data_IF_393474644154
#
_entry.id   IF_393474644154
#
_cell.length_a   1.000
_cell.length_b   1.000
_cell.length_c   1.000
_cell.angle_alpha   90.00
_cell.angle_beta   90.00
_cell.angle_gamma   90.00
#
_symmetry.space_group_name_H-M   'P 1'
#
loop_
_entity.id
_entity.type
_entity.pdbx_description
1 polymer ?
#
# COMPACT_ATOMS: atom_id res chain seq x y z
N UNK A 1 23.51 -4.16 0.45
CA UNK A 1 23.65 -2.87 -0.35
C UNK A 1 22.90 -1.67 0.59
N UNK A 2 23.32 -1.18 0.67
CA UNK A 2 22.33 0.49 1.31
C UNK A 2 21.18 0.24 0.72
N UNK A 3 19.96 0.72 2.06
CA UNK A 3 18.67 1.04 1.26
C UNK A 3 18.56 1.76 0.51
N UNK A 4 17.35 2.27 -0.48
CA UNK A 4 17.22 3.65 -0.53
C UNK A 4 16.65 4.29 0.49
N UNK A 5 16.26 5.32 -0.05
CA UNK A 5 15.55 6.58 0.97
C UNK A 5 15.04 7.57 -0.42
N UNK A 6 13.93 7.80 0.09
CA UNK A 6 13.14 8.96 -1.16
C UNK A 6 12.41 9.95 -0.16
N UNK A 7 12.86 10.57 -0.71
CA UNK A 7 11.86 11.93 -0.55
C UNK A 7 10.97 12.30 -1.49
N UNK A 8 9.35 12.07 -0.53
CA UNK A 8 7.88 12.05 -1.30
C UNK A 8 7.58 13.50 -0.98
N UNK A 9 6.02 13.29 -2.29
CA UNK A 9 5.33 14.52 -2.15
C UNK A 9 4.10 14.07 -1.93
N UNK A 10 2.81 14.63 -1.52
CA UNK A 10 1.97 14.62 -1.23
C UNK A 10 1.08 14.01 -2.68
N UNK A 11 0.55 13.08 -2.56
CA UNK A 11 -0.43 13.29 -4.02
C UNK A 11 -1.80 13.09 -3.51
N UNK A 12 -2.64 13.47 -4.68
CA UNK A 12 -3.95 13.38 -4.31
C UNK A 12 -4.45 12.04 -4.36
N UNK A 13 -5.54 11.42 -2.96
CA UNK A 13 -5.76 10.20 -3.27
C UNK A 13 -6.03 9.27 -4.39
N UNK A 14 -6.80 10.11 -5.44
CA UNK A 14 -7.17 9.50 -6.17
C UNK A 14 -6.31 9.03 -7.67
N UNK A 15 -5.15 9.23 -7.53
CA UNK A 15 -3.95 8.85 -8.08
C UNK A 15 -3.31 7.63 -7.85
N UNK A 16 -3.37 6.79 -6.50
CA UNK A 16 -2.95 5.70 -5.68
C UNK A 16 -3.22 4.83 -6.64
N UNK A 17 -4.13 4.47 -7.57
CA UNK A 17 -4.51 3.40 -8.53
C UNK A 17 -3.62 3.47 -8.64
N UNK A 18 -3.05 4.26 -9.96
CA UNK A 18 -1.43 3.82 -10.58
C UNK A 18 -0.69 3.19 -9.81
N UNK A 19 -0.33 2.98 -8.81
CA UNK A 19 0.71 2.34 -8.29
C UNK A 19 0.27 0.78 -7.61
N UNK A 20 -1.22 0.60 -7.31
CA UNK A 20 -1.63 -0.27 -6.90
C UNK A 20 -2.13 -1.73 -8.04
N UNK A 21 -3.08 -0.58 -8.86
CA UNK A 21 -3.54 -1.37 -9.90
C UNK A 21 -2.63 -2.72 -10.96
N UNK A 22 -1.33 -2.15 -10.91
CA UNK A 22 -0.07 -2.80 -11.76
C UNK A 22 -0.17 -3.80 -10.52
N UNK A 23 -0.92 -4.25 -9.41
CA UNK A 23 -0.54 -5.35 -8.43
C UNK A 23 1.07 -5.71 -8.22
N UNK A 24 1.47 -4.61 -7.52
CA UNK A 24 2.39 -5.04 -6.70
C UNK A 24 2.52 -5.83 -5.54
N UNK A 25 3.67 -6.13 -4.90
CA UNK A 25 3.58 -6.97 -3.41
C UNK A 25 3.60 -5.22 -2.96
N UNK A 26 3.39 -5.53 -2.01
CA UNK A 26 3.26 -3.98 -0.66
C UNK A 26 3.58 -4.82 0.95
N UNK A 27 4.37 -3.68 1.59
CA UNK A 27 4.17 -3.80 3.15
C UNK A 27 3.03 -2.98 3.62
N UNK A 28 2.71 -3.46 4.71
CA UNK A 28 1.19 -3.23 5.20
C UNK A 28 1.77 -2.72 6.59
N UNK A 29 2.14 -1.76 7.09
CA UNK A 29 2.37 -1.44 8.70
C UNK A 29 1.06 -0.95 9.81
N UNK A 30 1.03 -1.54 11.01
CA UNK A 30 0.05 -1.27 11.81
C UNK A 30 0.73 -0.98 13.16
N UNK A 31 -0.24 -0.41 13.70
CA UNK A 31 0.05 0.08 15.33
C UNK A 31 -1.09 -0.26 16.40
N UNK A 32 -1.21 -1.08 17.22
CA UNK A 32 -1.94 -1.57 18.24
C UNK A 32 -1.39 -0.82 19.51
N UNK A 33 -2.01 -0.13 20.38
CA UNK A 33 -1.49 0.58 21.76
C UNK A 33 0.14 1.17 21.60
N UNK A 34 0.88 0.64 21.86
CA UNK A 34 2.67 1.11 22.08
C UNK A 34 3.58 -0.09 21.02
N UNK A 35 2.62 -0.61 20.78
CA UNK A 35 2.78 -2.00 19.30
C UNK A 35 3.21 -1.41 18.27
N UNK A 36 4.05 -1.73 17.49
CA UNK A 36 4.20 -1.99 15.66
C UNK A 36 4.68 -3.06 15.12
N UNK A 37 3.93 -2.64 13.65
CA UNK A 37 4.39 -4.00 13.36
C UNK A 37 4.38 -3.86 11.62
N UNK A 38 4.95 -4.81 10.88
CA UNK A 38 4.67 -4.67 9.57
C UNK A 38 5.04 -6.22 8.66
N UNK A 39 3.75 -6.29 7.68
CA UNK A 39 3.21 -7.70 6.77
C UNK A 39 3.59 -7.31 5.50
N UNK A 40 4.43 -8.35 4.79
CA UNK A 40 4.42 -8.98 3.27
C UNK A 40 2.98 -9.00 2.76
N UNK A 41 2.25 -8.47 2.17
CA UNK A 41 1.09 -8.35 1.04
C UNK A 41 0.77 -8.53 -0.01
N UNK A 42 0.43 -9.50 -0.76
CA UNK A 42 0.25 -9.82 -1.93
C UNK A 42 -1.43 -9.49 -2.63
N UNK A 43 -2.42 -9.64 -1.99
CA UNK A 43 -3.71 -9.80 -2.37
C UNK A 43 -4.59 -8.56 -2.01
N UNK A 44 -4.49 -7.63 -2.76
CA UNK A 44 -5.30 -6.31 -2.64
C UNK A 44 -5.91 -5.94 -4.26
N UNK A 45 -6.59 -5.02 -4.12
CA UNK A 45 -7.12 -4.18 -5.16
C UNK A 45 -7.85 -3.23 -4.91
N UNK A 46 -7.91 -2.55 -6.27
CA UNK A 46 -8.52 -0.90 -6.15
C UNK A 46 -9.90 -0.95 -6.43
N UNK A 47 -11.38 -0.62 -5.32
CA UNK A 47 -12.45 -0.93 -5.29
C UNK A 47 -13.13 0.59 -5.82
N UNK A 48 -12.69 1.74 -5.47
CA UNK A 48 -13.08 2.57 -5.84
C UNK A 48 -12.52 3.58 -6.14
N UNK A 49 -12.72 4.85 -6.76
CA UNK A 49 -11.33 6.27 -7.09
C UNK A 49 -11.71 7.34 -6.30
N UNK A 50 -12.90 7.43 -5.99
CA UNK A 50 -13.80 8.30 -4.94
C UNK A 50 -15.08 7.85 -4.34
N UNK A 51 -14.27 7.49 -3.09
CA UNK A 51 -13.64 8.00 -1.89
C UNK A 51 -12.61 6.95 -2.52
N UNK A 52 -11.29 7.05 -2.47
CA UNK A 52 -10.39 5.70 -2.62
C UNK A 52 -10.10 4.69 -1.78
N UNK A 53 -11.23 3.89 -2.19
CA UNK A 53 -11.23 2.32 -1.84
C UNK A 53 -10.44 1.54 -2.25
N UNK A 54 -9.58 0.78 -0.96
CA UNK A 54 -8.87 -0.29 -1.62
C UNK A 54 -9.20 -1.94 -0.89
N UNK A 55 -9.19 -3.18 -1.20
CA UNK A 55 -9.91 -3.77 -0.51
C UNK A 55 -8.47 -4.94 -0.49
N UNK A 56 -8.33 -5.51 1.02
CA UNK A 56 -6.99 -6.03 1.54
C UNK A 56 -6.96 -7.28 2.00
N UNK A 57 -6.66 -8.61 1.63
CA UNK A 57 -6.77 -9.59 2.61
C UNK A 57 -5.57 -9.72 3.17
N UNK A 58 -5.89 -9.57 4.72
CA UNK A 58 -5.48 -9.97 5.79
C UNK A 58 -5.41 -11.04 6.50
N UNK A 59 -5.03 -11.99 6.59
CA UNK A 59 -5.51 -13.40 7.16
C UNK A 59 -5.29 -13.32 8.42
N UNK A 60 -6.26 -13.97 9.83
CA UNK A 60 -6.32 -13.82 10.69
C UNK A 60 -4.81 -15.07 11.57
N UNK A 61 -4.31 -15.43 10.95
CA UNK A 61 -2.89 -16.08 11.18
C UNK A 61 -1.66 -14.91 11.17
N UNK A 62 -2.15 -13.62 10.74
CA UNK A 62 -1.44 -12.80 10.35
C UNK A 62 -1.45 -11.81 11.99
N UNK A 63 0.41 -11.64 12.67
CA UNK A 63 -0.04 -10.49 13.93
C UNK A 63 -0.69 -9.55 13.44
N UNK A 64 -0.80 -8.78 11.88
CA UNK A 64 -1.30 -7.89 11.66
C UNK A 64 -2.88 -7.46 11.68
N UNK A 65 -3.64 -8.96 11.81
CA UNK A 65 -4.83 -8.56 11.64
C UNK A 65 -5.75 -8.24 13.06
N UNK A 66 -5.23 -8.57 14.07
CA UNK A 66 -5.94 -8.16 15.40
C UNK A 66 -5.36 -6.73 15.20
N UNK A 67 -4.31 -6.10 15.39
CA UNK A 67 -3.73 -4.45 15.28
C UNK A 67 -4.32 -4.07 14.24
N UNK A 68 -5.02 -4.44 13.02
CA UNK A 68 -5.03 -3.46 12.19
C UNK A 68 -6.63 -3.22 12.23
N UNK A 69 -7.15 -4.24 12.56
CA UNK A 69 -8.79 -4.55 12.81
C UNK A 69 -9.34 -3.24 14.31
N UNK A 70 -8.06 -3.65 15.35
CA UNK A 70 -8.76 -3.37 16.57
C UNK A 70 -8.41 -1.42 16.64
N UNK A 71 -7.36 -0.90 15.73
CA UNK A 71 -6.84 0.72 15.36
C UNK A 71 -7.67 1.00 14.54
N UNK A 72 -8.58 0.33 13.67
CA UNK A 72 -8.81 0.60 12.18
C UNK A 72 -8.01 1.50 11.31
N UNK A 73 -7.10 1.38 11.53
CA UNK A 73 -5.47 1.96 10.77
C UNK A 73 -4.67 1.24 10.51
N UNK A 74 -4.11 1.29 9.08
CA UNK A 74 -3.11 1.16 9.04
C UNK A 74 -2.22 1.79 7.95
N UNK A 75 -1.18 1.75 7.42
CA UNK A 75 -0.30 2.12 6.28
C UNK A 75 -0.14 1.07 5.29
N UNK A 76 -0.78 1.27 3.67
CA UNK A 76 0.27 0.83 2.47
C UNK A 76 1.72 1.17 1.94
N UNK A 77 2.50 0.52 2.11
CA UNK A 77 4.06 1.03 1.53
C UNK A 77 4.21 0.25 0.21
N UNK A 78 4.82 0.97 -0.82
CA UNK A 78 5.01 0.23 -2.08
C UNK A 78 6.80 0.18 -2.02
N UNK A 79 7.02 -0.64 -2.16
CA UNK A 79 8.77 -0.99 -1.64
C UNK A 79 9.35 -0.96 -3.64
N UNK A 80 10.46 -0.90 -4.00
CA UNK A 80 10.81 -1.19 -4.95
C UNK A 80 11.58 -2.80 -4.69
N UNK A 81 12.28 -3.46 -6.19
CA UNK A 81 13.31 -4.23 -5.93
C UNK A 81 14.25 -4.51 -5.35
N UNK A 82 14.50 -3.34 -4.55
CA UNK A 82 15.49 -2.96 -3.51
C UNK A 82 15.15 -3.46 -2.30
N UNK A 83 14.09 -3.67 -2.17
CA UNK A 83 13.65 -4.37 -0.79
C UNK A 83 13.20 -5.67 -0.99
N UNK A 84 13.85 -6.55 -1.95
CA UNK A 84 13.36 -8.08 -2.26
C UNK A 84 13.76 -8.78 -1.12
N UNK A 85 14.79 -8.42 -0.32
CA UNK A 85 15.26 -9.90 1.04
C UNK A 85 14.47 -9.10 1.57
N UNK A 86 14.03 -7.59 2.09
CA UNK A 86 13.23 -7.62 3.38
C UNK A 86 12.07 -7.71 3.06
N UNK A 87 11.33 -7.90 1.91
CA UNK A 87 9.81 -8.57 1.55
C UNK A 87 9.40 -9.69 1.59
N UNK A 88 10.50 -10.26 1.73
CA UNK A 88 10.96 -11.99 1.63
C UNK A 88 10.89 -12.07 3.11
N UNK A 89 11.75 -11.67 4.13
CA UNK A 89 12.05 -11.64 5.67
C UNK A 89 10.81 -11.38 6.20
N UNK A 90 10.52 -10.44 5.89
CA UNK A 90 8.90 -10.06 6.77
C UNK A 90 7.67 -11.15 6.57
N UNK A 91 7.69 -11.27 5.49
CA UNK A 91 6.31 -12.21 4.97
C UNK A 91 6.91 -13.37 5.90
N UNK A 92 7.94 -13.87 6.15
CA UNK A 92 8.45 -15.14 6.68
C UNK A 92 8.21 -15.44 8.04
N UNK A 93 8.40 -14.66 8.65
CA UNK A 93 8.37 -14.25 10.48
C UNK A 93 6.91 -13.38 10.43
N UNK A 94 6.87 -13.54 12.17
CA UNK A 94 5.39 -12.75 12.87
C UNK A 94 5.62 -11.62 13.72
N UNK A 95 5.44 -10.74 13.50
CA UNK A 95 5.81 -9.82 14.57
C UNK A 95 5.33 -9.97 15.98
N UNK A 96 4.53 -10.76 16.31
CA UNK A 96 4.43 -11.28 17.96
C UNK A 96 5.37 -11.48 18.54
N UNK A 97 6.52 -12.09 17.90
CA UNK A 97 7.77 -12.61 19.04
C UNK A 97 9.06 -11.75 18.16
N UNK A 98 9.14 -10.80 17.21
CA UNK A 98 9.87 -9.76 17.11
C UNK A 98 9.64 -8.18 16.71
N UNK A 99 10.55 -7.46 16.84
CA UNK A 99 10.41 -6.20 16.53
C UNK A 99 10.63 -6.14 14.96
N UNK A 100 10.19 -6.58 13.88
CA UNK A 100 10.50 -6.35 12.50
C UNK A 100 11.15 -5.17 11.74
N UNK A 101 10.98 -3.77 12.14
CA UNK A 101 11.54 -2.77 11.84
C UNK A 101 12.56 -3.16 12.52
N UNK A 102 13.25 -3.06 14.02
CA UNK A 102 14.44 -3.63 14.41
C UNK A 102 15.25 -4.63 13.46
N UNK A 103 14.38 -5.64 13.20
CA UNK A 103 15.32 -6.56 13.00
C UNK A 103 15.45 -6.52 11.12
N UNK A 104 14.74 -6.42 10.32
CA UNK A 104 14.62 -5.38 9.04
C UNK A 104 15.34 -4.40 8.50
N UNK A 105 15.71 -3.44 10.00
CA UNK A 105 16.39 -2.28 9.78
C UNK A 105 15.55 -1.26 9.10
N UNK A 106 14.42 -1.24 9.06
CA UNK A 106 13.47 -0.05 8.41
C UNK A 106 13.21 0.92 9.08
N UNK A 107 13.50 1.62 8.60
CA UNK A 107 13.34 3.29 9.63
C UNK A 107 11.65 3.67 9.30
N UNK A 108 10.62 3.57 10.60
CA UNK A 108 9.94 4.21 10.70
C UNK A 108 9.63 5.85 10.17
N UNK A 109 8.79 6.48 10.04
CA UNK A 109 8.36 7.84 9.71
C UNK A 109 7.15 8.00 10.16
N UNK A 110 6.69 9.00 11.12
CA UNK A 110 5.08 9.51 11.34
C UNK A 110 4.59 9.82 10.26
N UNK A 111 3.39 9.02 10.63
CA UNK A 111 2.26 9.55 9.69
C UNK A 111 1.02 10.73 9.72
N UNK A 112 0.69 11.70 8.62
CA UNK A 112 -0.39 12.60 9.05
C UNK A 112 -1.92 12.09 9.88
N UNK A 113 -1.88 11.58 9.34
CA UNK A 113 -3.64 10.96 9.87
C UNK A 113 -3.91 9.85 10.13
N UNK A 114 -2.91 8.91 10.45
CA UNK A 114 -2.74 7.64 11.08
C UNK A 114 -2.00 7.35 11.78
N UNK A 115 -1.92 6.11 13.03
CA UNK A 115 -0.74 5.81 13.93
C UNK A 115 -0.10 5.04 13.55
N UNK A 116 -0.82 4.15 12.42
CA UNK A 116 0.47 3.58 11.77
C UNK A 116 1.38 4.05 10.83
N UNK A 117 3.05 3.34 11.39
CA UNK A 117 4.24 4.15 10.87
C UNK A 117 4.62 4.15 9.24
N UNK A 118 4.93 4.89 8.52
CA UNK A 118 4.99 4.95 7.04
C UNK A 118 6.48 4.06 7.17
N UNK A 119 7.59 4.19 5.67
CA UNK A 119 8.13 2.82 5.91
C UNK A 119 9.28 4.10 4.66
N UNK A 120 10.18 4.65 5.45
CA UNK A 120 11.24 5.95 4.62
C UNK A 120 11.53 5.05 3.46
N UNK A 121 11.90 3.76 3.42
CA UNK A 121 13.18 3.14 2.50
C UNK A 121 11.60 2.70 1.16
N UNK A 122 10.18 2.53 1.49
CA UNK A 122 9.16 2.61 0.47
C UNK A 122 8.98 3.66 -0.42
N UNK A 123 8.71 3.43 -1.75
CA UNK A 123 8.67 4.73 -2.90
C UNK A 123 7.41 5.34 -2.41
N UNK A 124 5.98 4.74 -2.06
CA UNK A 124 4.80 5.14 -1.86
C UNK A 124 4.68 4.93 -0.47
N UNK A 125 3.63 5.98 0.14
CA UNK A 125 2.90 5.42 1.50
C UNK A 125 1.58 5.76 1.47
N UNK A 126 0.83 4.52 2.11
CA UNK A 126 -0.71 4.99 1.52
C UNK A 126 -1.59 5.19 2.82
N UNK A 127 -1.89 6.20 3.67
CA UNK A 127 -2.62 6.09 4.79
C UNK A 127 -4.22 5.94 5.11
N UNK A 128 -4.25 4.81 6.01
CA UNK A 128 -5.12 4.45 5.20
C UNK A 128 -6.48 3.88 6.75
N UNK A 129 -7.56 4.13 6.63
CA UNK A 129 -8.70 3.84 7.97
C UNK A 129 -9.93 2.67 7.28
N UNK A 130 -9.71 1.89 8.21
CA UNK A 130 -10.95 0.60 7.62
C UNK A 130 -12.08 1.44 7.92
N UNK A 131 -13.31 1.15 6.79
CA UNK A 131 -14.28 1.66 6.43
C UNK A 131 -15.44 0.51 5.77
N UNK A 132 -15.07 -0.24 6.05
CA UNK A 132 -16.07 -1.91 5.52
C UNK A 132 -15.21 -3.11 5.96
N UNK A 133 -15.78 -3.73 7.40
CA UNK A 133 -15.01 -5.14 7.84
C UNK A 133 -16.33 -5.70 7.87
N UNK A 134 -17.30 -5.89 7.05
CA UNK A 134 -18.29 -6.81 7.17
C UNK A 134 -18.12 -8.16 6.06
N UNK A 135 -16.78 -8.13 5.96
CA UNK A 135 -16.28 -9.38 5.29
C UNK A 135 -14.98 -9.98 5.78
N UNK A 136 -14.82 -9.81 6.90
CA UNK A 136 -13.94 -9.52 7.58
C UNK A 136 -13.31 -10.93 8.48
N UNK A 137 -14.88 -10.85 8.63
CA UNK A 137 -14.99 -12.38 9.72
C UNK A 137 -15.10 -13.89 8.52
N UNK A 138 -15.31 -13.33 7.30
CA UNK A 138 -16.04 -14.77 6.63
C UNK A 138 -14.75 -14.67 5.46
N UNK A 139 -14.06 -13.59 5.07
CA UNK A 139 -12.80 -13.98 3.93
C UNK A 139 -11.51 -12.96 4.53
N UNK A 140 -11.57 -12.47 5.61
CA UNK A 140 -10.48 -11.85 5.77
C UNK A 140 -10.05 -10.71 5.41
N UNK A 141 -11.64 -10.30 4.55
CA UNK A 141 -11.27 -9.32 3.34
C UNK A 141 -11.45 -7.84 4.33
N UNK A 142 -10.45 -6.74 4.49
CA UNK A 142 -10.91 -5.51 4.63
C UNK A 142 -11.19 -4.34 3.89
N UNK A 143 -12.14 -3.57 3.64
CA UNK A 143 -12.17 -2.50 2.94
C UNK A 143 -11.58 -0.61 3.63
N UNK A 144 -10.30 -0.58 2.97
CA UNK A 144 -9.82 0.69 3.65
C UNK A 144 -10.05 2.25 2.79
N UNK A 145 -10.50 3.27 3.11
CA UNK A 145 -10.58 4.44 2.42
C UNK A 145 -8.69 5.07 3.18
N UNK A 146 -8.06 5.16 1.56
CA UNK A 146 -6.94 6.27 1.51
C UNK A 146 -6.86 7.66 1.64
N UNK A 147 -6.58 8.21 3.23
CA UNK A 147 -7.24 9.26 3.60
C UNK A 147 -5.68 10.38 3.49
N UNK A 148 -4.58 9.84 2.91
CA UNK A 148 -3.30 10.39 3.12
C UNK A 148 -2.67 9.30 1.52
N UNK A 149 -1.90 10.18 0.48
CA UNK A 149 -0.82 9.76 0.09
C UNK A 149 0.30 10.21 -0.55
N UNK A 150 1.49 9.64 -0.67
CA UNK A 150 2.85 10.17 -0.71
C UNK A 150 3.27 9.52 -1.24
N UNK A 151 4.28 9.54 -2.50
CA UNK A 151 5.44 9.03 -3.33
C UNK A 151 6.58 9.74 -3.74
N UNK A 152 7.89 9.05 -3.68
CA UNK A 152 8.44 9.93 -4.38
C UNK A 152 8.26 10.35 -6.02
N UNK A 153 8.98 11.39 -6.38
CA UNK A 153 8.52 11.35 -7.72
C UNK A 153 9.79 10.81 -8.76
N UNK A 154 11.14 10.22 -8.14
CA UNK A 154 12.32 9.81 -8.93
C UNK A 154 12.24 8.69 -8.11
N UNK A 155 12.52 7.42 -9.30
CA UNK A 155 12.29 7.26 -10.87
C UNK A 155 10.48 7.70 -11.30
N UNK A 156 10.70 8.46 -12.40
CA UNK A 156 9.48 8.29 -12.37
C UNK A 156 8.56 7.19 -12.84
N UNK A 157 8.89 5.99 -12.86
CA UNK A 157 8.42 4.67 -13.21
C UNK A 157 9.44 3.37 -12.02
N UNK A 158 8.95 3.50 -10.54
CA UNK A 158 9.45 2.44 -9.95
C UNK A 158 9.85 0.90 -10.28
N UNK A 159 10.59 0.42 -9.92
CA UNK A 159 11.03 -0.76 -10.60
C UNK A 159 10.02 -1.81 -9.54
N UNK A 160 8.84 -2.27 -9.65
CA UNK A 160 8.34 -3.22 -8.47
C UNK A 160 8.20 -4.41 -8.78
N UNK A 161 8.17 -4.82 -7.34
CA UNK A 161 7.60 -6.87 -7.37
C UNK A 161 6.58 -7.31 -7.83
N UNK A 162 5.77 -8.18 -8.13
CA UNK A 162 4.77 -9.36 -7.97
C UNK A 162 5.08 -10.66 -8.30
N UNK A 163 4.39 -10.58 -6.71
CA UNK A 163 4.53 -11.88 -6.29
C UNK A 163 3.65 -13.02 -7.35
N UNK A 164 4.59 -14.55 -7.32
CA UNK A 164 4.35 -15.25 -8.35
C UNK A 164 4.00 -16.47 -7.21
N UNK A 165 4.36 -16.89 -6.05
CA UNK A 165 4.72 -17.77 -5.29
C UNK A 165 5.76 -18.08 -4.91
N UNK A 166 6.21 -19.38 -4.33
CA UNK A 166 7.28 -20.14 -3.21
C UNK A 166 8.12 -18.67 -3.30
N UNK A 167 8.13 -17.40 -3.06
CA UNK A 167 9.41 -17.00 -2.78
C UNK A 167 9.91 -16.47 -4.40
N UNK A 168 9.16 -16.28 -5.44
CA UNK A 168 9.11 -16.07 -6.70
C UNK A 168 8.90 -14.82 -7.12
N UNK A 169 9.68 -14.09 -7.80
CA UNK A 169 8.74 -12.26 -8.27
C UNK A 169 8.87 -12.01 -9.51
N UNK A 170 7.92 -11.67 -10.31
CA UNK A 170 8.08 -10.58 -11.29
C UNK A 170 8.83 -9.57 -10.94
N UNK A 171 9.84 -8.71 -11.61
CA UNK A 171 10.38 -7.27 -11.38
C UNK A 171 9.22 -6.72 -12.85
N UNK A 172 9.02 -5.35 -12.39
CA UNK A 172 8.38 -4.56 -13.54
C UNK A 172 8.72 -4.31 -14.59
N UNK A 173 8.17 -5.01 -15.85
CA UNK A 173 9.00 -4.39 -17.20
C UNK A 173 8.76 -3.05 -17.97
N UNK A 174 9.03 -3.35 -18.97
CA UNK A 174 8.90 -2.11 -19.96
C UNK A 174 7.45 -1.71 -20.22
N UNK A 175 7.63 -0.25 -19.34
CA UNK A 175 6.57 0.85 -19.90
C UNK A 175 6.38 1.04 -21.40
N UNK A 176 4.95 0.65 -21.93
CA UNK A 176 3.82 1.50 -22.71
C UNK A 176 3.09 2.31 -23.24
N UNK A 177 3.23 3.43 -23.23
CA UNK A 177 2.59 4.73 -23.38
C UNK A 177 1.61 4.73 -24.54
N UNK A 178 0.45 4.67 -24.32
CA UNK A 178 -0.65 4.78 -25.51
C UNK A 178 -1.42 5.86 -25.16
N UNK A 179 -0.85 6.80 -24.30
CA UNK A 179 -2.08 8.32 -23.87
C UNK A 179 -2.88 8.85 -25.10
N UNK A 180 -2.12 9.09 -26.43
CA UNK A 180 -2.99 9.40 -27.73
C UNK A 180 -4.17 9.02 -27.70
N UNK A 181 -4.31 7.54 -27.56
CA UNK A 181 -5.44 6.62 -28.08
C UNK A 181 -5.99 6.77 -26.52
N UNK A 182 -6.34 6.73 -25.44
CA UNK A 182 -6.75 6.99 -24.38
C UNK A 182 -7.05 8.23 -24.28
N UNK A 183 -7.12 9.23 -25.05
CA UNK A 183 -8.57 10.30 -24.92
C UNK A 183 -9.38 10.20 -25.78
N UNK A 184 -10.81 10.30 -25.27
CA UNK A 184 -12.23 10.34 -26.15
C UNK A 184 -12.98 9.76 -25.92
N UNK A 185 -12.81 8.16 -24.96
CA UNK A 185 -14.00 7.44 -24.89
C UNK A 185 -15.11 8.00 -24.01
N UNK A 186 -16.52 7.89 -23.80
CA UNK A 186 -17.59 8.75 -22.72
C UNK A 186 -17.55 7.50 -21.80
N UNK A 187 -16.71 6.23 -21.89
CA UNK A 187 -16.94 5.68 -20.32
C UNK A 187 -15.99 6.71 -19.64
N UNK A 188 -14.29 7.03 -20.03
CA UNK A 188 -13.59 7.35 -19.16
C UNK A 188 -13.63 8.86 -18.65
N UNK A 189 -14.24 10.07 -19.63
CA UNK A 189 -14.96 10.95 -19.21
C UNK A 189 -15.76 10.59 -17.77
N UNK A 190 -16.35 10.23 -17.68
CA UNK A 190 -17.52 9.66 -16.71
C UNK A 190 -16.63 9.43 -15.47
N UNK A 191 -15.78 8.66 -15.50
CA UNK A 191 -14.57 8.52 -14.11
C UNK A 191 -13.57 9.46 -14.07
N UNK A 192 -13.36 10.14 -14.98
CA UNK A 192 -12.60 11.61 -14.72
C UNK A 192 -13.26 12.59 -14.07
N UNK A 193 -14.94 12.68 -14.37
CA UNK A 193 -15.57 13.64 -13.87
C UNK A 193 -15.86 13.35 -12.47
N UNK A 194 -16.20 11.66 -11.54
CA UNK A 194 -16.02 10.87 -10.66
C UNK A 194 -14.80 11.45 -9.84
N UNK A 195 -13.28 12.03 -10.57
CA UNK A 195 -12.12 12.16 -9.96
C UNK A 195 -12.14 13.45 -9.49
N UNK A 196 -12.78 14.42 -10.22
CA UNK A 196 -12.87 15.75 -9.83
C UNK A 196 -13.36 16.24 -8.35
N UNK A 197 -12.58 16.55 -7.27
CA UNK A 197 -13.00 16.70 -5.81
C UNK A 197 -14.19 17.38 -6.26
N UNK A 198 -15.48 16.87 -5.53
CA UNK A 198 -16.19 17.68 -4.97
C UNK A 198 -16.15 18.84 -3.92
N UNK A 199 -15.79 19.67 -4.64
CA UNK A 199 -15.74 21.20 -3.68
C UNK A 199 -17.14 21.01 -3.05
N UNK A 200 -16.62 20.29 -1.67
CA UNK A 200 -17.84 20.52 -0.67
C UNK A 200 -18.19 22.10 -0.59
N UNK A 201 -18.71 22.49 -0.96
CA UNK A 201 -19.51 24.61 -0.20
C UNK A 201 -19.95 23.84 1.17
#
# INVERSE_FOLDING_TARGET
>A
MLKPLYEKVDLPVASIRRYLEPGPIVLVSSTHGERRNVMTMGWHTVIEFSPSLIGCVISSNNHSFGMVRDSGECVINIPTSALAEEIVGIGKCSGAWIDKFETFKLTTEPAKLVKAPLIRECFANLECRLVDDSLVGKYSFFVFEVVKAHAATTPKYPETLHYMGDGTFMVSGKIIEQHPKFSAGILWRRILNALRPVQRA
#
